data_IF_683336373868
#
_entry.id   IF_683336373868
#
_cell.length_a   1.000
_cell.length_b   1.000
_cell.length_c   1.000
_cell.angle_alpha   90.00
_cell.angle_beta   90.00
_cell.angle_gamma   90.00
#
_symmetry.space_group_name_H-M   'P 1'
#
loop_
_entity.id
_entity.type
_entity.pdbx_description
1 polymer ?
#
# COMPACT_ATOMS: atom_id res chain seq x y z
N UNK A 1 -13.68 50.78 -4.37
CA UNK A 1 -12.61 50.66 -4.00
C UNK A 1 -11.55 49.83 -4.85
N UNK A 2 -11.08 50.06 -5.72
CA UNK A 2 -10.55 49.10 -6.87
C UNK A 2 -9.02 48.83 -5.98
N UNK A 3 -9.23 47.60 -6.11
CA UNK A 3 -8.10 46.47 -5.38
C UNK A 3 -7.04 46.90 -6.59
N UNK A 4 -5.71 47.58 -6.84
CA UNK A 4 -4.85 46.96 -6.93
C UNK A 4 -4.18 46.02 -7.58
N UNK A 5 -4.26 44.97 -8.39
CA UNK A 5 -3.68 43.40 -8.50
C UNK A 5 -2.43 43.56 -8.50
N UNK A 6 -1.71 42.82 -8.13
CA UNK A 6 -0.15 43.22 -8.19
C UNK A 6 0.12 42.13 -9.22
N UNK A 7 1.39 42.87 -9.46
CA UNK A 7 1.96 41.92 -11.22
C UNK A 7 2.52 41.33 -10.71
N UNK A 8 2.29 40.09 -11.56
CA UNK A 8 3.56 38.41 -11.26
C UNK A 8 4.90 38.60 -12.24
N UNK A 9 5.93 39.09 -10.65
CA UNK A 9 6.90 39.09 -11.00
C UNK A 9 7.68 37.66 -11.15
N UNK A 10 8.84 36.99 -11.97
CA UNK A 10 9.31 36.08 -12.34
C UNK A 10 9.70 34.99 -11.07
N UNK A 11 9.73 35.48 -9.52
CA UNK A 11 10.46 34.78 -8.34
C UNK A 11 9.07 34.96 -7.75
N UNK A 12 8.07 35.45 -8.14
CA UNK A 12 6.13 35.59 -6.77
C UNK A 12 5.98 34.00 -7.29
N UNK A 13 6.22 33.82 -9.45
CA UNK A 13 5.67 33.22 -10.25
C UNK A 13 6.23 31.75 -9.55
N UNK A 14 7.44 31.49 -9.68
CA UNK A 14 8.14 30.51 -9.31
C UNK A 14 7.64 29.69 -7.59
N UNK A 15 7.36 30.81 -6.57
CA UNK A 15 6.74 30.68 -5.42
C UNK A 15 5.20 29.32 -5.69
N UNK A 16 4.89 30.95 -6.52
CA UNK A 16 3.07 30.23 -6.41
C UNK A 16 3.22 28.32 -7.70
N UNK A 17 4.23 28.73 -8.52
CA UNK A 17 4.13 27.41 -9.42
C UNK A 17 4.91 26.01 -7.97
N UNK A 18 5.35 26.39 -6.84
CA UNK A 18 5.81 25.53 -5.98
C UNK A 18 4.79 25.20 -5.52
N UNK A 19 4.38 26.05 -4.75
CA UNK A 19 2.73 26.22 -3.82
C UNK A 19 1.60 24.75 -4.68
N UNK A 20 1.53 25.48 -5.59
CA UNK A 20 0.46 24.49 -6.16
C UNK A 20 1.05 22.80 -7.02
N UNK A 21 2.47 22.87 -7.26
CA UNK A 21 3.11 21.59 -7.79
C UNK A 21 3.24 20.60 -6.83
N UNK A 22 3.47 21.17 -5.17
CA UNK A 22 4.20 20.78 -4.52
C UNK A 22 3.42 20.75 -2.97
N UNK A 23 2.27 21.37 -2.98
CA UNK A 23 1.51 21.65 -1.98
C UNK A 23 2.08 22.51 -1.17
N UNK A 24 1.22 22.59 0.03
CA UNK A 24 2.16 23.61 1.14
C UNK A 24 1.61 22.66 2.39
N UNK A 25 2.33 23.10 3.17
CA UNK A 25 1.94 22.08 4.91
C UNK A 25 1.04 23.67 5.56
N UNK A 26 -0.20 23.00 6.19
CA UNK A 26 -0.82 23.92 6.64
C UNK A 26 -0.74 23.86 8.41
N UNK A 27 -0.97 24.45 8.89
CA UNK A 27 -1.13 24.89 10.50
C UNK A 27 -0.77 23.67 11.22
N UNK A 28 -1.60 22.21 11.00
CA UNK A 28 -1.38 20.89 11.64
C UNK A 28 -0.47 20.32 11.11
N UNK A 29 0.83 20.45 9.87
CA UNK A 29 1.25 19.86 9.15
C UNK A 29 0.88 19.54 8.32
N UNK A 30 -0.19 19.04 7.84
CA UNK A 30 -0.97 18.15 6.48
C UNK A 30 -0.46 19.47 5.60
N UNK A 31 0.25 18.36 4.30
CA UNK A 31 0.35 19.22 2.73
C UNK A 31 -1.10 19.34 2.49
N UNK A 32 -1.39 20.43 1.88
CA UNK A 32 -2.50 21.04 1.33
C UNK A 32 -2.21 21.06 -0.23
N UNK A 33 -3.10 20.61 -1.35
CA UNK A 33 -2.83 21.35 -2.37
C UNK A 33 -4.16 22.56 -2.61
N UNK A 34 -3.68 23.64 -3.41
CA UNK A 34 -4.27 25.00 -3.71
C UNK A 34 -4.46 24.56 -5.17
N UNK A 35 -5.42 25.27 -5.10
CA UNK A 35 -6.52 25.61 -6.96
C UNK A 35 -5.46 26.92 -7.31
N UNK A 36 -5.82 26.81 -8.23
CA UNK A 36 -5.06 28.21 -8.70
C UNK A 36 -6.27 29.31 -8.13
N UNK A 37 -7.59 29.35 -8.52
CA UNK A 37 -8.22 30.64 -7.67
C UNK A 37 -7.63 30.81 -6.11
N UNK A 38 -7.28 29.49 -5.02
CA UNK A 38 -7.01 29.80 -3.63
C UNK A 38 -5.80 30.49 -3.89
N UNK A 39 -4.82 30.54 -4.37
CA UNK A 39 -3.45 31.26 -5.54
C UNK A 39 -3.52 32.21 -5.52
N UNK A 40 -4.31 32.74 -6.42
CA UNK A 40 -4.47 33.85 -6.97
C UNK A 40 -5.13 34.90 -5.90
N UNK A 41 -6.28 34.10 -4.53
CA UNK A 41 -6.89 35.63 -3.79
C UNK A 41 -5.51 35.60 -2.91
N UNK A 42 -4.43 34.43 -2.23
CA UNK A 42 -3.81 34.37 -1.74
C UNK A 42 -2.55 35.17 -2.05
N UNK A 43 -2.15 35.34 -2.79
CA UNK A 43 -1.07 36.55 -3.50
C UNK A 43 -1.73 37.41 -4.08
N UNK A 44 -2.72 37.80 -4.26
CA UNK A 44 -3.63 38.98 -4.92
C UNK A 44 -3.42 39.32 -5.74
N UNK A 45 -3.16 38.28 -7.01
CA UNK A 45 -3.28 38.36 -8.09
C UNK A 45 -4.65 38.25 -8.83
N UNK A 46 -4.85 38.62 -10.23
CA UNK A 46 -5.34 38.27 -11.26
C UNK A 46 -5.74 36.49 -11.55
N UNK A 47 -7.02 35.86 -11.45
CA UNK A 47 -7.20 34.55 -11.39
C UNK A 47 -6.91 34.25 -13.08
N UNK A 48 -7.30 35.32 -13.89
CA UNK A 48 -6.80 34.92 -15.13
C UNK A 48 -5.90 35.09 -16.10
N UNK A 49 -4.47 35.79 -15.45
CA UNK A 49 -3.28 36.38 -15.48
C UNK A 49 -2.87 35.04 -15.46
N UNK A 50 -2.93 34.38 -13.71
CA UNK A 50 -2.02 32.85 -13.39
C UNK A 50 -2.80 32.39 -13.98
N UNK A 51 -3.67 31.93 -14.42
CA UNK A 51 -4.73 30.44 -15.36
C UNK A 51 -3.56 30.13 -16.43
N UNK A 52 -3.68 31.29 -17.11
CA UNK A 52 -2.73 31.61 -18.60
C UNK A 52 -1.46 31.12 -18.36
N UNK A 53 -0.37 31.76 -17.07
CA UNK A 53 0.59 31.23 -16.54
C UNK A 53 0.79 29.73 -16.62
N UNK A 54 -0.37 29.09 -15.87
CA UNK A 54 -0.51 27.76 -15.36
C UNK A 54 -0.44 26.96 -16.60
N UNK A 55 -1.43 27.11 -17.34
CA UNK A 55 -1.83 26.52 -17.92
C UNK A 55 -0.32 26.66 -19.29
N UNK A 56 -0.12 27.33 -20.07
CA UNK A 56 1.65 27.66 -20.36
C UNK A 56 2.35 27.07 -20.58
N UNK A 57 2.53 26.76 -18.89
CA UNK A 57 3.54 26.30 -18.34
C UNK A 57 3.25 24.73 -18.10
N UNK A 58 2.10 24.15 -18.41
CA UNK A 58 1.60 22.56 -18.03
C UNK A 58 2.10 22.68 -16.33
N UNK A 59 1.70 23.54 -15.25
CA UNK A 59 1.68 23.58 -14.11
C UNK A 59 0.83 21.82 -13.68
N UNK A 60 -0.73 21.89 -14.22
CA UNK A 60 -1.20 20.27 -13.71
C UNK A 60 -0.57 19.02 -13.91
N UNK A 61 -0.01 18.92 -15.67
CA UNK A 61 1.62 18.00 -15.67
C UNK A 61 2.32 17.86 -14.81
N UNK A 62 2.63 18.93 -14.34
CA UNK A 62 4.07 18.91 -13.43
C UNK A 62 3.42 18.39 -11.81
N UNK A 63 2.13 18.83 -11.55
CA UNK A 63 1.51 18.63 -10.21
C UNK A 63 1.47 16.96 -10.22
N UNK A 64 0.58 16.50 -11.19
CA UNK A 64 0.35 15.22 -11.28
C UNK A 64 1.62 13.96 -11.49
N UNK A 65 2.65 14.27 -12.20
CA UNK A 65 4.07 14.22 -12.60
C UNK A 65 4.38 13.85 -10.92
N UNK A 66 4.68 14.81 -9.83
CA UNK A 66 5.21 15.16 -9.06
C UNK A 66 4.87 14.34 -7.55
N UNK A 67 3.10 13.80 -8.23
CA UNK A 67 2.33 13.62 -7.11
C UNK A 67 2.59 12.18 -7.12
N UNK A 68 2.84 11.60 -8.47
CA UNK A 68 3.01 10.06 -8.66
C UNK A 68 3.98 9.53 -8.26
N UNK A 69 5.22 10.78 -8.75
CA UNK A 69 6.84 10.26 -7.99
C UNK A 69 6.54 9.97 -6.54
N UNK A 70 6.32 10.95 -5.57
CA UNK A 70 5.74 11.25 -4.45
C UNK A 70 5.12 10.28 -3.78
N UNK A 71 4.07 9.77 -3.98
CA UNK A 71 3.60 8.17 -3.93
C UNK A 71 4.38 6.93 -3.98
N UNK A 72 4.54 6.70 -5.24
CA UNK A 72 5.67 5.86 -5.38
C UNK A 72 7.18 5.51 -4.66
N UNK A 73 7.57 7.14 -4.59
CA UNK A 73 8.65 7.12 -3.11
C UNK A 73 8.37 6.69 -1.65
N UNK A 74 6.75 7.38 -1.42
CA UNK A 74 6.42 6.75 0.01
C UNK A 74 6.37 5.58 0.01
N UNK A 75 5.52 4.64 -0.92
CA UNK A 75 5.38 3.34 -0.79
C UNK A 75 6.73 2.60 -0.81
N UNK A 76 8.28 3.22 -1.72
CA UNK A 76 9.04 2.26 -1.02
C UNK A 76 9.38 2.36 0.57
N UNK A 77 9.67 3.32 1.08
CA UNK A 77 9.74 4.03 2.66
C UNK A 77 9.07 3.11 2.89
N UNK A 78 7.88 3.52 3.20
CA UNK A 78 6.66 2.57 3.91
C UNK A 78 6.80 0.80 3.96
N UNK A 79 7.09 0.52 2.71
CA UNK A 79 7.34 -1.26 2.49
C UNK A 79 8.77 -1.68 2.78
N UNK A 80 9.88 -0.47 3.19
CA UNK A 80 11.16 -0.74 4.06
C UNK A 80 10.81 -0.74 5.68
N UNK A 81 10.01 0.37 5.74
CA UNK A 81 9.49 0.12 7.01
C UNK A 81 8.88 -1.23 7.43
N UNK A 82 8.06 -1.48 7.13
CA UNK A 82 7.01 -2.56 7.56
C UNK A 82 7.93 -3.74 7.33
N UNK A 83 8.64 -3.96 5.97
CA UNK A 83 9.79 -5.35 6.15
C UNK A 83 10.29 -5.02 8.09
N UNK A 84 10.76 -4.10 8.14
CA UNK A 84 11.87 -4.09 9.40
C UNK A 84 10.97 -4.60 10.91
N UNK A 85 9.54 -3.83 10.29
CA UNK A 85 8.40 -3.88 11.59
C UNK A 85 8.40 -6.02 11.86
N UNK A 86 7.86 -5.85 10.58
CA UNK A 86 7.70 -7.25 10.62
C UNK A 86 9.31 -8.34 11.37
N UNK A 87 10.00 -7.84 10.74
CA UNK A 87 11.34 -8.79 11.16
C UNK A 87 11.47 -7.91 12.97
N UNK A 88 11.03 -7.73 13.06
CA UNK A 88 11.09 -7.35 14.59
C UNK A 88 10.15 -7.93 15.39
N UNK A 89 8.65 -7.97 14.91
CA UNK A 89 7.57 -8.56 15.18
C UNK A 89 7.87 -10.28 15.55
N UNK A 90 8.66 -10.83 13.89
CA UNK A 90 9.12 -12.27 14.53
C UNK A 90 10.10 -12.95 14.89
N UNK A 91 11.03 -11.52 15.44
CA UNK A 91 11.96 -12.16 16.41
C UNK A 91 11.60 -11.95 17.74
N UNK A 92 10.58 -10.68 18.25
CA UNK A 92 9.44 -11.26 19.15
C UNK A 92 8.80 -12.02 19.61
N UNK A 93 8.62 -12.66 18.67
CA UNK A 93 7.41 -13.88 18.73
C UNK A 93 8.17 -15.28 19.04
N UNK A 94 9.18 -15.05 18.36
CA UNK A 94 10.30 -16.09 18.73
C UNK A 94 10.76 -15.90 20.02
N UNK A 95 11.08 -14.97 20.68
CA UNK A 95 11.45 -14.52 22.18
C UNK A 95 10.62 -15.31 23.01
N UNK A 96 9.43 -14.82 22.36
CA UNK A 96 7.80 -15.11 23.92
C UNK A 96 8.01 -16.92 23.38
N UNK A 97 7.96 -17.29 21.83
CA UNK A 97 7.92 -18.72 22.07
C UNK A 97 8.91 -19.63 22.67
N UNK A 98 10.14 -19.04 22.71
CA UNK A 98 11.43 -19.78 23.79
C UNK A 98 11.03 -19.72 24.99
N UNK A 99 10.84 -18.14 25.61
CA UNK A 99 10.33 -18.60 27.13
C UNK A 99 8.77 -19.40 27.35
N UNK A 100 7.82 -19.55 26.49
CA UNK A 100 6.83 -20.27 26.91
C UNK A 100 7.09 -21.93 26.49
N UNK A 101 7.87 -22.44 25.72
CA UNK A 101 8.88 -23.06 26.04
C UNK A 101 9.88 -23.51 27.19
N UNK A 102 10.15 -22.64 28.16
CA UNK A 102 11.36 -22.93 29.19
C UNK A 102 9.64 -23.01 30.41
N UNK A 103 8.77 -22.17 30.16
CA UNK A 103 8.00 -22.70 31.35
C UNK A 103 7.52 -24.39 31.33
N UNK A 104 6.85 -24.38 30.17
CA UNK A 104 6.47 -25.71 29.75
C UNK A 104 7.18 -26.41 30.55
N UNK A 105 8.83 -26.74 30.24
CA UNK A 105 9.92 -27.12 30.81
C UNK A 105 10.05 -27.51 32.26
N UNK A 106 9.77 -26.23 32.64
CA UNK A 106 9.58 -25.75 34.43
C UNK A 106 9.29 -27.05 34.82
N UNK A 107 7.48 -26.62 34.09
CA UNK A 107 6.44 -27.29 34.84
C UNK A 107 6.21 -28.80 34.67
N UNK A 108 7.03 -29.52 33.62
CA UNK A 108 7.33 -30.69 34.10
C UNK A 108 8.04 -30.98 34.89
N UNK A 109 9.20 -30.55 34.67
CA UNK A 109 10.05 -30.74 36.23
C UNK A 109 9.85 -30.72 37.91
N UNK A 110 8.77 -29.73 37.53
CA UNK A 110 7.92 -29.63 39.26
C UNK A 110 6.86 -30.42 39.24
N UNK A 111 6.18 -30.50 37.99
CA UNK A 111 5.24 -32.39 38.36
C UNK A 111 6.08 -33.55 38.83
N UNK A 112 7.03 -33.40 37.94
CA UNK A 112 7.68 -34.95 37.93
C UNK A 112 8.21 -34.88 39.35
N UNK A 113 9.18 -33.68 40.18
CA UNK A 113 9.37 -33.63 41.45
C UNK A 113 8.15 -34.29 42.36
N UNK A 114 7.09 -33.46 42.02
CA UNK A 114 5.91 -33.72 43.32
C UNK A 114 5.14 -35.30 42.73
N UNK A 115 5.96 -36.22 42.18
CA UNK A 115 5.07 -37.30 41.73
C UNK A 115 3.39 -36.99 40.84
N UNK A 116 3.52 -35.74 40.64
CA UNK A 116 1.73 -35.31 39.77
C UNK A 116 1.88 -35.63 38.69
N UNK A 117 2.72 -36.31 37.98
CA UNK A 117 2.57 -36.23 36.47
C UNK A 117 1.77 -37.03 36.07
N UNK A 118 0.38 -36.25 35.16
CA UNK A 118 -0.65 -37.12 34.56
C UNK A 118 -0.56 -37.05 33.28
N UNK A 119 -1.39 -38.15 32.44
CA UNK A 119 -1.57 -38.57 31.19
C UNK A 119 -1.80 -36.87 30.50
N UNK A 120 -3.01 -36.55 31.31
CA UNK A 120 -4.11 -35.41 30.76
C UNK A 120 -2.95 -34.17 31.07
N UNK A 121 -2.13 -33.87 31.64
CA UNK A 121 -1.13 -32.95 31.86
C UNK A 121 -0.31 -32.94 30.78
N UNK A 122 0.35 -34.33 30.47
CA UNK A 122 0.92 -34.21 29.52
C UNK A 122 0.72 -33.89 28.01
N UNK A 123 -0.81 -34.27 27.83
CA UNK A 123 -1.41 -33.81 26.80
C UNK A 123 -1.36 -32.39 26.57
N UNK A 124 -2.14 -31.64 27.38
CA UNK A 124 -2.32 -30.42 27.67
C UNK A 124 -0.72 -30.06 27.00
N UNK A 125 0.52 -30.47 27.83
CA UNK A 125 1.75 -29.50 27.31
C UNK A 125 2.20 -29.81 25.98
N UNK A 126 1.88 -31.14 25.45
CA UNK A 126 1.95 -31.50 24.23
C UNK A 126 1.41 -30.28 23.13
N UNK A 127 0.06 -30.52 23.39
CA UNK A 127 -0.88 -29.37 22.55
C UNK A 127 -0.14 -28.00 22.85
N UNK A 128 0.36 -27.42 23.68
CA UNK A 128 0.97 -26.10 23.87
C UNK A 128 2.30 -25.87 22.98
N UNK A 129 3.07 -27.02 23.04
CA UNK A 129 4.35 -27.35 22.30
C UNK A 129 3.88 -26.86 20.90
N UNK A 130 3.00 -27.88 20.81
CA UNK A 130 2.84 -27.93 18.97
C UNK A 130 2.17 -26.56 18.60
N UNK A 131 1.30 -25.97 19.58
CA UNK A 131 0.96 -24.38 18.68
C UNK A 131 2.02 -23.40 18.88
N UNK A 132 2.99 -23.44 19.91
CA UNK A 132 3.94 -22.66 19.72
C UNK A 132 5.59 -23.08 18.54
N UNK A 133 5.51 -24.41 18.81
CA UNK A 133 6.42 -24.38 17.41
C UNK A 133 5.80 -23.85 15.76
N UNK A 134 3.89 -24.23 15.76
CA UNK A 134 3.87 -23.81 14.77
C UNK A 134 4.22 -22.13 14.91
N UNK A 135 3.78 -21.08 15.48
CA UNK A 135 3.82 -19.83 15.88
C UNK A 135 5.01 -19.52 15.68
N UNK A 136 6.22 -20.14 15.97
CA UNK A 136 8.04 -20.12 15.53
C UNK A 136 8.12 -20.44 14.12
N UNK A 137 7.57 -21.59 13.34
CA UNK A 137 7.70 -21.39 12.09
C UNK A 137 7.32 -20.80 11.45
N UNK A 138 6.11 -20.16 11.65
CA UNK A 138 5.61 -18.89 10.68
C UNK A 138 6.39 -17.68 11.21
N UNK A 139 6.81 -17.44 11.73
CA UNK A 139 7.25 -16.09 12.63
C UNK A 139 8.85 -16.57 11.59
N UNK A 140 9.27 -17.41 11.48
CA UNK A 140 10.83 -18.18 10.41
C UNK A 140 10.38 -18.34 9.04
N UNK A 141 9.43 -17.99 8.90
CA UNK A 141 9.05 -18.23 7.28
C UNK A 141 8.74 -19.77 6.25
N UNK A 142 9.51 -20.54 7.68
CA UNK A 142 9.30 -22.31 7.17
C UNK A 142 7.72 -22.56 7.06
N UNK A 143 6.81 -21.90 7.26
CA UNK A 143 5.25 -22.76 7.10
C UNK A 143 4.61 -21.03 6.48
N UNK A 144 4.00 -21.20 4.94
CA UNK A 144 3.55 -20.26 5.04
C UNK A 144 1.84 -20.63 5.30
N UNK A 145 1.45 -20.72 6.41
CA UNK A 145 -0.30 -21.07 6.25
C UNK A 145 -1.14 -19.72 5.99
N UNK A 146 -0.23 -18.53 5.85
CA UNK A 146 -0.92 -17.34 5.70
C UNK A 146 -0.94 -16.65 4.64
N UNK A 147 -0.74 -17.27 3.20
CA UNK A 147 -1.24 -17.11 1.94
C UNK A 147 -2.29 -17.71 1.51
N UNK A 148 -3.40 -17.81 2.52
CA UNK A 148 -4.84 -17.48 2.30
C UNK A 148 -4.73 -16.30 1.35
N UNK A 149 -4.39 -16.45 0.13
CA UNK A 149 -4.84 -15.48 -1.21
C UNK A 149 -6.26 -15.81 -1.28
N UNK A 150 -7.33 -14.72 0.00
CA UNK A 150 -8.66 -14.33 -0.55
C UNK A 150 -8.46 -13.40 -1.84
N UNK A 151 -8.13 -13.73 -2.72
CA UNK A 151 -8.36 -13.97 -3.98
C UNK A 151 -9.61 -14.92 -4.02
N UNK A 152 -10.95 -13.54 -4.04
CA UNK A 152 -11.90 -14.00 -4.63
C UNK A 152 -11.54 -13.52 -6.02
N UNK A 153 -11.02 -14.08 -6.95
CA UNK A 153 -10.71 -14.32 -8.20
C UNK A 153 -11.72 -13.98 -8.72
N UNK A 154 -11.82 -12.74 -8.97
CA UNK A 154 -13.19 -12.72 -9.68
C UNK A 154 -12.67 -13.02 -11.21
N UNK A 155 -12.59 -14.86 -11.43
CA UNK A 155 -12.57 -15.01 -12.42
C UNK A 155 -13.33 -14.85 -13.74
N UNK A 156 -14.43 -13.86 -13.68
CA UNK A 156 -15.58 -13.71 -14.63
C UNK A 156 -14.45 -12.27 -15.45
N UNK A 157 -13.69 -11.27 -15.14
CA UNK A 157 -12.92 -10.44 -16.21
C UNK A 157 -12.11 -11.14 -16.86
N UNK A 158 -10.83 -12.12 -16.49
CA UNK A 158 -10.02 -12.85 -17.13
C UNK A 158 -10.67 -13.67 -17.72
N UNK A 159 -11.70 -14.43 -17.37
CA UNK A 159 -12.17 -15.35 -18.14
C UNK A 159 -13.21 -14.85 -19.23
N UNK A 160 -13.86 -14.08 -19.33
CA UNK A 160 -14.76 -13.51 -20.07
C UNK A 160 -13.89 -12.71 -21.32
N UNK A 161 -13.00 -11.95 -20.82
CA UNK A 161 -11.70 -11.21 -21.88
C UNK A 161 -11.42 -12.47 -22.75
N UNK A 162 -11.16 -13.93 -22.15
CA UNK A 162 -10.90 -15.03 -22.95
C UNK A 162 -11.75 -15.35 -23.88
N UNK A 163 -13.13 -15.51 -23.31
CA UNK A 163 -14.04 -16.56 -24.18
C UNK A 163 -14.53 -14.72 -25.12
N UNK A 164 -14.68 -13.96 -24.77
CA UNK A 164 -14.57 -12.55 -26.15
C UNK A 164 -13.64 -13.02 -27.16
N UNK A 165 -12.22 -12.68 -26.71
CA UNK A 165 -11.29 -13.70 -27.75
C UNK A 165 -11.99 -14.53 -28.50
N UNK A 166 -12.23 -15.54 -27.62
CA UNK A 166 -12.36 -16.84 -28.48
C UNK A 166 -13.74 -16.61 -29.58
N UNK A 167 -14.44 -15.64 -28.84
CA UNK A 167 -15.70 -15.50 -29.91
C UNK A 167 -15.45 -14.63 -31.43
N UNK A 168 -14.39 -13.85 -30.93
CA UNK A 168 -14.13 -12.92 -32.13
C UNK A 168 -13.02 -13.64 -33.08
N UNK A 169 -12.38 -15.00 -32.58
CA UNK A 169 -11.63 -15.50 -33.28
C UNK A 169 -12.55 -16.51 -34.25
N UNK A 170 -13.09 -16.70 -33.34
CA UNK A 170 -14.87 -17.88 -34.15
C UNK A 170 -15.70 -16.94 -35.17
N UNK A 171 -15.80 -15.98 -35.19
CA UNK A 171 -16.25 -14.35 -36.08
C UNK A 171 -15.52 -14.71 -36.87
N UNK A 172 -14.23 -14.48 -36.75
CA UNK A 172 -13.27 -13.63 -37.62
C UNK A 172 -13.14 -15.15 -38.82
N UNK A 173 -13.35 -16.43 -38.14
CA UNK A 173 -13.06 -17.96 -39.03
C UNK A 173 -14.60 -18.08 -39.78
N UNK A 174 -15.48 -17.50 -39.52
CA UNK A 174 -17.23 -17.43 -39.49
C UNK A 174 -16.90 -16.35 -41.02
N UNK A 175 -16.49 -14.89 -40.95
CA UNK A 175 -16.37 -14.44 -42.08
C UNK A 175 -15.04 -15.15 -43.28
N UNK A 176 -14.00 -15.10 -42.68
CA UNK A 176 -13.35 -16.10 -43.34
C UNK A 176 -13.53 -17.17 -44.42
N UNK A 177 -14.36 -17.77 -44.09
CA UNK A 177 -14.80 -18.69 -45.09
C UNK A 177 -16.25 -18.36 -45.63
N UNK A 178 -17.07 -17.14 -46.05
CA UNK A 178 -18.35 -16.91 -46.59
C UNK A 178 -17.76 -16.25 -48.17
N UNK A 179 -16.34 -16.35 -48.58
CA UNK A 179 -16.12 -16.03 -49.66
C UNK A 179 -16.70 -17.27 -50.82
N UNK A 180 -18.19 -16.93 -51.27
CA UNK A 180 -18.44 -17.98 -52.59
C UNK A 180 -17.41 -18.25 -53.43
N UNK A 181 -16.81 -19.44 -53.66
CA UNK A 181 -15.81 -19.84 -54.56
C UNK A 181 -17.00 -20.06 -55.68
N UNK A 182 -16.46 -19.09 -56.00
CA UNK A 182 -17.47 -18.88 -58.01
C UNK A 182 -15.93 -18.60 -59.16
#
# INVERSE_FOLDING_TARGET
>A
MSNKTKNLDPTLKELIRNEFVHGSENADGKRVLYTIRDLANKHNLGESTLYRHAQTEGWKAQQDKFQAEYLAELDVVRTKELVEQSKKFDSRSLVIAEQILGHVSSSIKVADSEDKVTPNMLNTLAEATYKIQKVAKLALGESTENMNLNAKITDSTAFRDAMELLDTVAEQRREGNDKPIH
#
